data_IF_808036397473
#
_entry.id   IF_808036397473
#
_cell.length_a   1.000
_cell.length_b   1.000
_cell.length_c   1.000
_cell.angle_alpha   90.00
_cell.angle_beta   90.00
_cell.angle_gamma   90.00
#
_symmetry.space_group_name_H-M   'P 1'
#
loop_
_entity.id
_entity.type
_entity.pdbx_description
1 polymer ?
#
# COMPACT_ATOMS: atom_id res chain seq x y z
N UNK A 1 -19.70 0.68 -10.17
CA UNK A 1 -18.98 -0.01 -8.69
C UNK A 1 -18.57 -0.93 -8.26
N UNK A 2 -17.45 -1.67 -9.25
CA UNK A 2 -16.97 -2.60 -8.88
C UNK A 2 -14.90 -2.00 -8.45
N UNK A 3 -15.14 -0.61 -9.03
CA UNK A 3 -13.97 -0.33 -8.52
C UNK A 3 -13.58 0.19 -7.38
N UNK A 4 -14.69 0.81 -6.65
CA UNK A 4 -14.67 1.09 -5.09
C UNK A 4 -14.64 -0.25 -4.35
N UNK A 5 -15.02 -1.32 -4.65
CA UNK A 5 -14.72 -2.43 -3.62
C UNK A 5 -13.52 -3.08 -4.38
N UNK A 6 -12.53 -2.72 -5.25
CA UNK A 6 -11.26 -3.05 -5.55
C UNK A 6 -10.16 -2.55 -4.53
N UNK A 7 -10.40 -1.04 -4.32
CA UNK A 7 -9.44 -0.49 -4.00
C UNK A 7 -9.87 -0.69 -2.11
N UNK A 8 -10.73 -1.00 -1.71
CA UNK A 8 -11.35 -1.32 -0.26
C UNK A 8 -10.47 -3.25 -0.28
N UNK A 9 -11.24 -4.21 -1.19
CA UNK A 9 -10.35 -5.34 -1.10
C UNK A 9 -8.59 -5.19 -1.06
N UNK A 10 -8.09 -3.97 -1.77
CA UNK A 10 -6.88 -4.02 -2.00
C UNK A 10 -6.15 -3.92 -0.71
N UNK A 11 -6.87 -2.60 -0.16
CA UNK A 11 -6.25 -2.38 1.62
C UNK A 11 -6.90 -3.35 2.46
N UNK A 12 -7.54 -4.19 2.05
CA UNK A 12 -8.00 -5.28 3.32
C UNK A 12 -7.23 -6.31 3.23
N UNK A 13 -7.01 -6.18 1.78
CA UNK A 13 -5.63 -7.71 1.66
C UNK A 13 -4.41 -7.17 2.01
N UNK A 14 -3.77 -5.86 2.59
CA UNK A 14 -2.67 -5.38 2.83
C UNK A 14 -2.57 -5.37 4.17
N UNK A 15 -3.71 -4.77 4.51
CA UNK A 15 -4.25 -5.09 6.28
C UNK A 15 -3.89 -6.18 6.36
N UNK A 16 -4.45 -7.17 5.95
CA UNK A 16 -4.42 -8.81 6.96
C UNK A 16 -3.19 -9.35 6.54
N UNK A 17 -2.24 -9.22 5.57
CA UNK A 17 -1.09 -9.84 5.35
C UNK A 17 -0.72 -8.96 6.38
N UNK A 18 -0.24 -7.71 6.82
CA UNK A 18 0.11 -7.30 8.07
C UNK A 18 0.18 -7.73 9.06
N UNK A 19 -1.30 -7.38 9.32
CA UNK A 19 -1.58 -8.47 10.91
C UNK A 19 -1.43 -9.68 11.32
N UNK A 20 -1.21 -10.39 10.21
CA UNK A 20 -0.30 -11.60 9.48
C UNK A 20 1.02 -12.09 10.12
N UNK A 21 1.25 -10.72 9.33
CA UNK A 21 3.01 -11.03 9.75
C UNK A 21 3.27 -10.65 11.46
N UNK A 22 2.08 -9.44 11.75
CA UNK A 22 2.45 -9.60 13.41
C UNK A 22 1.88 -10.43 14.43
N UNK A 23 0.92 -11.33 14.02
CA UNK A 23 0.60 -12.17 14.37
C UNK A 23 1.08 -13.83 14.17
N UNK A 24 1.89 -13.84 12.93
CA UNK A 24 2.73 -14.84 13.18
C UNK A 24 4.48 -15.24 13.88
N UNK A 25 5.06 -13.50 13.75
CA UNK A 25 5.92 -12.90 14.47
C UNK A 25 5.83 -13.33 16.23
N UNK A 26 4.32 -12.90 16.90
CA UNK A 26 4.53 -13.19 18.33
C UNK A 26 4.05 -14.85 18.84
N UNK A 27 3.27 -15.19 18.03
CA UNK A 27 3.48 -16.39 18.22
C UNK A 27 5.04 -17.48 18.60
N UNK A 28 6.04 -17.16 17.48
CA UNK A 28 7.49 -17.41 17.06
C UNK A 28 8.21 -16.78 18.61
N UNK A 29 7.71 -15.27 18.86
CA UNK A 29 8.62 -15.17 19.66
C UNK A 29 8.09 -15.58 21.00
N UNK A 30 7.04 -15.71 21.47
CA UNK A 30 6.26 -16.23 22.38
C UNK A 30 7.04 -17.92 22.88
N UNK A 31 6.81 -18.80 21.64
CA UNK A 31 7.09 -20.13 21.27
C UNK A 31 8.81 -20.00 21.76
N UNK A 32 9.71 -18.94 21.41
CA UNK A 32 11.14 -18.83 21.63
C UNK A 32 11.60 -19.12 23.06
N UNK A 33 10.61 -17.82 23.29
CA UNK A 33 10.77 -17.64 24.93
C UNK A 33 10.39 -18.49 25.64
N UNK A 34 9.39 -19.30 25.59
CA UNK A 34 9.34 -20.78 26.41
C UNK A 34 10.43 -21.73 26.25
N UNK A 35 10.82 -21.65 25.36
CA UNK A 35 11.91 -22.42 24.60
C UNK A 35 13.48 -22.22 25.96
N UNK A 36 13.50 -20.78 25.61
CA UNK A 36 14.53 -20.23 26.45
C UNK A 36 14.57 -20.45 27.86
N UNK A 37 13.58 -20.64 28.79
CA UNK A 37 13.52 -21.29 29.72
C UNK A 37 14.07 -22.69 30.07
N UNK A 38 13.67 -23.46 28.93
CA UNK A 38 14.70 -24.96 29.11
C UNK A 38 16.16 -25.13 28.16
N UNK A 39 16.17 -24.15 27.51
CA UNK A 39 17.54 -24.10 26.65
C UNK A 39 18.51 -23.73 26.61
N UNK A 40 18.43 -22.46 27.37
CA UNK A 40 19.37 -21.33 27.65
C UNK A 40 18.65 -20.34 27.07
N UNK A 41 19.52 -18.72 27.70
CA UNK A 41 19.78 -18.00 27.50
C UNK A 41 20.07 -17.18 26.27
N UNK A 42 20.16 -17.29 25.61
CA UNK A 42 20.87 -16.91 23.76
C UNK A 42 19.42 -16.79 22.88
N UNK A 43 17.91 -17.80 23.44
CA UNK A 43 17.27 -18.55 22.58
C UNK A 43 16.64 -16.74 23.13
N UNK A 44 16.58 -16.22 24.05
CA UNK A 44 15.77 -14.13 24.86
C UNK A 44 16.06 -13.60 23.45
N UNK A 45 17.24 -13.23 22.93
CA UNK A 45 17.66 -12.48 21.63
C UNK A 45 17.26 -13.21 20.70
N UNK A 46 16.62 -14.33 20.16
CA UNK A 46 15.80 -14.64 18.90
C UNK A 46 14.53 -14.30 19.44
N UNK A 47 13.80 -14.19 20.41
CA UNK A 47 12.48 -13.90 20.90
C UNK A 47 12.39 -12.67 20.81
N UNK A 48 13.40 -11.42 21.49
CA UNK A 48 13.33 -10.02 20.78
C UNK A 48 13.34 -9.85 19.67
N UNK A 49 14.37 -10.36 18.67
CA UNK A 49 13.95 -10.24 16.89
C UNK A 49 12.92 -10.25 16.35
N UNK A 50 11.90 -11.45 16.66
CA UNK A 50 10.81 -11.77 16.47
C UNK A 50 9.94 -10.68 16.47
N UNK A 51 9.93 -9.80 18.20
CA UNK A 51 9.25 -8.61 18.48
C UNK A 51 9.61 -7.99 17.41
N UNK A 52 10.84 -7.28 17.54
CA UNK A 52 10.60 -6.09 16.34
C UNK A 52 10.75 -6.32 15.19
N UNK A 53 10.36 -7.24 14.71
CA UNK A 53 9.94 -7.81 13.04
C UNK A 53 8.41 -7.93 12.81
N UNK A 54 7.77 -8.14 14.12
CA UNK A 54 5.99 -7.88 14.23
C UNK A 54 5.96 -6.22 14.70
N UNK A 55 6.65 -5.47 15.48
CA UNK A 55 6.87 -4.20 15.49
C UNK A 55 6.45 -3.21 14.62
N UNK A 56 7.87 -3.56 13.88
CA UNK A 56 7.39 -2.83 12.04
C UNK A 56 6.11 -3.54 11.23
N UNK A 57 5.34 -4.18 11.28
CA UNK A 57 4.00 -4.46 11.03
C UNK A 57 2.85 -3.60 11.20
N UNK A 58 3.28 -2.71 12.71
CA UNK A 58 2.01 -1.95 13.02
C UNK A 58 1.98 -0.36 12.54
N UNK A 59 3.00 0.12 12.11
CA UNK A 59 3.07 1.73 11.06
C UNK A 59 1.85 0.81 10.08
N UNK A 60 2.89 -0.15 9.03
CA UNK A 60 1.43 -0.66 7.99
C UNK A 60 0.31 -0.92 7.87
N UNK A 61 0.00 -1.47 9.39
CA UNK A 61 -1.48 -1.63 9.79
C UNK A 61 -2.25 -0.21 10.46
N UNK A 62 -1.54 0.47 10.99
CA UNK A 62 -1.97 2.04 11.35
C UNK A 62 -2.51 2.77 9.97
N UNK A 63 -1.45 2.76 9.10
CA UNK A 63 -2.00 3.26 7.85
C UNK A 63 -2.77 2.53 6.94
N UNK A 64 -2.76 1.02 6.65
CA UNK A 64 -4.22 1.04 5.97
C UNK A 64 -5.95 0.76 6.85
N UNK A 65 -5.85 1.26 8.13
CA UNK A 65 -7.08 1.07 9.03
C UNK A 65 -6.95 2.70 8.81
N UNK A 66 -6.27 3.55 8.86
CA UNK A 66 -6.72 4.97 8.89
C UNK A 66 -6.67 5.33 6.75
N UNK A 67 -6.19 4.81 5.84
CA UNK A 67 -6.50 4.78 4.62
C UNK A 67 -8.59 3.92 4.35
N UNK A 68 -8.49 3.37 4.97
CA UNK A 68 -9.79 2.45 5.01
C UNK A 68 -10.85 3.30 5.51
N UNK A 69 -10.63 3.98 6.73
CA UNK A 69 -11.69 5.50 7.18
C UNK A 69 -11.74 6.45 6.16
N UNK A 70 -10.66 6.75 5.37
CA UNK A 70 -10.06 7.99 5.21
C UNK A 70 -11.13 8.24 3.79
N UNK A 71 -11.02 6.90 3.55
CA UNK A 71 -11.89 6.40 2.06
C UNK A 71 -13.34 6.02 2.05
N UNK A 72 -13.59 5.35 3.06
CA UNK A 72 -15.07 5.83 4.03
C UNK A 72 -16.13 7.15 4.26
N UNK A 73 -14.92 7.94 4.45
CA UNK A 73 -15.77 9.46 4.50
C UNK A 73 -15.14 10.08 3.58
N UNK A 74 -14.69 9.72 2.22
CA UNK A 74 -14.97 10.21 0.92
C UNK A 74 -13.36 11.39 1.18
N UNK A 75 -12.57 11.28 2.17
CA UNK A 75 -11.28 12.26 1.92
C UNK A 75 -10.18 11.52 1.08
N UNK A 76 -10.28 12.03 0.19
CA UNK A 76 -9.11 12.07 -0.80
C UNK A 76 -8.46 13.17 -1.29
N UNK A 77 -7.05 12.43 -1.65
CA UNK A 77 -6.32 13.79 -2.04
C UNK A 77 -6.37 13.54 -3.39
N UNK A 78 -5.52 14.29 -4.08
CA UNK A 78 -5.61 14.25 -5.52
C UNK A 78 -4.18 14.78 -6.13
N UNK A 79 -3.51 14.56 -7.29
CA UNK A 79 -2.53 14.79 -7.73
C UNK A 79 -2.75 14.96 -9.22
N UNK A 80 -2.39 16.72 -9.48
CA UNK A 80 -2.80 16.94 -11.05
C UNK A 80 -1.12 17.08 -11.75
N UNK A 81 -1.19 16.95 -12.95
CA UNK A 81 -0.02 16.63 -13.22
C UNK A 81 -0.18 16.01 -15.08
N UNK A 82 1.09 16.34 -15.86
CA UNK A 82 1.15 15.90 -17.05
C UNK A 82 1.43 14.37 -17.25
N UNK A 83 1.10 13.83 -18.20
CA UNK A 83 1.08 12.50 -18.70
C UNK A 83 2.46 12.24 -19.07
N UNK A 84 3.36 11.69 -18.63
CA UNK A 84 4.53 11.48 -19.47
C UNK A 84 4.59 10.13 -20.13
N UNK A 85 4.29 8.97 -19.71
CA UNK A 85 3.90 8.23 -19.88
C UNK A 85 3.10 6.82 -19.41
N UNK A 86 2.68 6.07 -20.26
CA UNK A 86 1.23 4.70 -19.88
C UNK A 86 1.92 3.89 -20.25
N UNK A 87 2.19 2.76 -19.49
CA UNK A 87 2.50 1.06 -20.29
C UNK A 87 1.93 0.00 -19.31
N UNK A 88 1.65 -0.76 -19.92
CA UNK A 88 0.98 -1.96 -18.85
C UNK A 88 1.93 -2.24 -18.14
N UNK A 89 2.31 -2.89 -16.39
CA UNK A 89 2.96 -3.72 -15.65
C UNK A 89 3.64 -5.02 -15.93
N UNK A 90 2.31 -5.33 -16.39
CA UNK A 90 2.51 -7.04 -16.74
C UNK A 90 1.90 -7.22 -18.07
N UNK A 91 1.81 -7.85 -19.44
CA UNK A 91 0.87 -7.97 -20.40
C UNK A 91 -0.55 -8.87 -20.00
N UNK A 92 -0.20 -9.94 -18.96
CA UNK A 92 -1.28 -10.70 -18.51
C UNK A 92 -1.71 -10.14 -17.27
N UNK A 93 -1.83 -8.80 -16.80
CA UNK A 93 -1.96 -8.32 -15.62
C UNK A 93 -3.31 -7.88 -15.41
N UNK A 94 -3.46 -6.77 -16.64
CA UNK A 94 -4.25 -6.07 -16.60
C UNK A 94 -4.12 -4.61 -16.09
N UNK A 95 -3.10 -4.51 -15.49
CA UNK A 95 -2.67 -3.37 -14.86
C UNK A 95 -1.92 -2.63 -15.44
N UNK A 96 -2.05 -0.90 -15.02
CA UNK A 96 -0.96 0.11 -15.98
C UNK A 96 -0.31 1.01 -14.96
N UNK A 97 0.83 1.69 -15.64
CA UNK A 97 1.51 2.19 -14.58
C UNK A 97 1.68 3.77 -15.17
N UNK A 98 1.21 4.61 -14.66
CA UNK A 98 1.29 5.87 -15.63
C UNK A 98 1.97 7.01 -14.90
N UNK A 99 3.07 7.36 -15.63
CA UNK A 99 3.76 8.70 -15.01
C UNK A 99 3.56 10.06 -15.11
N UNK A 100 4.04 10.78 -14.12
CA UNK A 100 2.97 12.29 -14.08
C UNK A 100 4.01 13.00 -13.87
N UNK A 101 4.43 13.97 -14.75
CA UNK A 101 5.46 15.41 -14.43
C UNK A 101 4.26 16.06 -13.50
N UNK A 102 4.65 16.44 -12.14
CA UNK A 102 4.10 17.42 -11.25
C UNK A 102 4.67 18.24 -11.09
N UNK A 103 3.81 20.04 -11.52
CA UNK A 103 4.69 21.03 -11.07
C UNK A 103 4.86 20.93 -9.62
N UNK A 104 6.47 21.58 -9.32
CA UNK A 104 7.01 21.91 -8.13
C UNK A 104 7.43 20.79 -7.43
N UNK A 105 7.23 19.67 -8.25
CA UNK A 105 7.72 18.44 -7.76
C UNK A 105 9.06 17.83 -8.55
N UNK A 106 10.54 17.99 -7.98
CA UNK A 106 11.81 16.89 -8.81
C UNK A 106 11.60 15.45 -9.22
N UNK A 107 10.77 14.73 -8.60
CA UNK A 107 10.57 13.84 -8.70
C UNK A 107 9.36 13.23 -9.81
N UNK A 108 9.30 12.65 -11.15
CA UNK A 108 8.04 11.90 -11.52
C UNK A 108 7.41 10.87 -10.39
N UNK A 109 6.13 11.47 -10.14
CA UNK A 109 4.92 10.50 -9.32
C UNK A 109 4.71 9.50 -10.61
N UNK A 110 4.53 8.27 -9.81
CA UNK A 110 4.13 6.63 -10.33
C UNK A 110 2.35 6.90 -9.75
N UNK A 111 1.90 6.36 -10.37
CA UNK A 111 0.59 5.40 -10.02
C UNK A 111 0.17 3.89 -10.55
N UNK A 112 -0.08 3.26 -9.94
CA UNK A 112 -0.49 1.97 -10.53
C UNK A 112 -2.46 1.71 -10.50
N UNK A 113 -2.25 1.90 -11.78
CA UNK A 113 -4.38 1.62 -12.76
C UNK A 113 -4.41 0.48 -12.75
N UNK A 114 -5.67 0.01 -11.75
CA UNK A 114 -5.92 -1.84 -12.51
C UNK A 114 -6.75 -1.87 -13.79
N UNK A 115 -7.15 -0.54 -14.74
CA UNK A 115 -7.37 -0.63 -16.19
C UNK A 115 -6.41 0.07 -16.93
N UNK A 116 -6.73 -0.19 -18.27
CA UNK A 116 -6.15 0.77 -19.25
C UNK A 116 -6.76 2.23 -19.11
N UNK A 117 -6.47 3.48 -18.92
CA UNK A 117 -6.92 4.25 -18.99
C UNK A 117 -7.20 5.22 -20.31
N UNK A 118 -8.27 5.68 -20.52
CA UNK A 118 -8.25 6.40 -22.15
C UNK A 118 -7.77 7.76 -21.63
N UNK A 119 -6.98 7.59 -21.92
CA UNK A 119 -5.88 8.90 -21.70
C UNK A 119 -4.75 9.04 -22.99
N UNK A 120 -4.54 10.04 -23.59
CA UNK A 120 -3.59 10.44 -24.34
C UNK A 120 -2.35 10.75 -24.02
N UNK A 121 -1.07 10.44 -23.88
CA UNK A 121 0.24 10.85 -23.44
C UNK A 121 0.56 12.75 -24.00
N UNK A 122 0.86 13.19 -23.05
CA UNK A 122 1.26 14.50 -23.24
C UNK A 122 -0.09 15.42 -22.52
N UNK A 123 -0.74 14.69 -22.23
CA UNK A 123 -2.64 15.42 -21.55
C UNK A 123 -2.32 15.65 -20.19
N UNK A 124 -3.12 16.54 -19.34
CA UNK A 124 -2.91 17.01 -17.92
C UNK A 124 -4.07 16.22 -17.55
N UNK A 125 -3.89 15.54 -16.10
CA UNK A 125 -4.52 15.18 -15.58
C UNK A 125 -4.67 15.25 -13.96
N UNK A 126 -6.06 14.87 -13.20
CA UNK A 126 -5.56 14.78 -11.99
C UNK A 126 -5.97 13.53 -11.47
N UNK A 127 -5.31 13.01 -10.82
CA UNK A 127 -5.38 11.49 -10.10
C UNK A 127 -6.40 11.66 -8.57
N UNK A 128 -7.26 11.35 -8.14
CA UNK A 128 -7.54 11.21 -6.91
C UNK A 128 -6.54 10.16 -6.46
N UNK A 129 -6.32 9.98 -5.45
CA UNK A 129 -6.18 8.63 -4.96
C UNK A 129 -6.01 8.81 -2.69
N UNK A 130 -5.60 7.58 -2.66
CA UNK A 130 -6.01 7.52 -0.82
C UNK A 130 -4.60 8.23 -0.03
N UNK A 131 -5.00 8.51 0.93
CA UNK A 131 -3.88 9.76 1.46
C UNK A 131 -2.87 8.76 2.19
N UNK A 132 -2.70 8.17 2.32
CA UNK A 132 -1.45 7.28 2.94
C UNK A 132 -1.48 6.03 1.35
N UNK A 133 -1.59 5.10 1.01
CA UNK A 133 -1.10 4.38 0.27
C UNK A 133 -0.93 5.06 -1.27
N UNK A 134 -1.75 5.99 -1.46
CA UNK A 134 -1.66 6.70 -3.12
C UNK A 134 -2.41 5.69 -3.83
N UNK A 135 -3.23 5.30 -3.40
CA UNK A 135 -4.25 3.89 -4.09
C UNK A 135 -5.01 5.24 -5.54
N UNK A 136 -4.85 5.10 -6.39
CA UNK A 136 -5.51 5.69 -7.44
C UNK A 136 -7.32 5.52 -7.24
N UNK A 137 -8.42 6.00 -7.23
CA UNK A 137 -9.69 6.42 -7.01
C UNK A 137 -10.31 7.02 -8.25
N UNK A 138 -10.23 7.65 -8.70
CA UNK A 138 -10.59 8.17 -10.21
C UNK A 138 -9.54 9.14 -10.64
N UNK A 139 -9.78 8.98 -11.77
CA UNK A 139 -8.58 9.65 -13.32
C UNK A 139 -9.60 11.15 -13.89
N UNK A 140 -9.55 12.40 -13.79
CA UNK A 140 -10.58 13.18 -14.45
C UNK A 140 -9.33 14.14 -15.76
N UNK A 141 -9.73 13.93 -16.44
CA UNK A 141 -8.97 14.44 -17.67
C UNK A 141 -9.44 16.05 -17.81
N UNK A 142 -8.23 17.29 -17.57
CA UNK A 142 -8.38 18.14 -17.29
C UNK A 142 -8.59 18.83 -18.86
#
# INVERSE_FOLDING_TARGET
MEFHQQIENTIKKRLKTSQLLLFVSVVIAVGVAFLAQNAGPSYYIWAMYFVVIGALALPNINKCKKDLIDYHKNVISHTEGKVLDLFPEKEESGKWIIFLDVEGKKDVVEFILPFKPSIQPESTIKVFHTNILKLPVRIEVA
#
